data_IF_864391938495
#
_entry.id   IF_864391938495
#
_cell.length_a   1.000
_cell.length_b   1.000
_cell.length_c   1.000
_cell.angle_alpha   90.00
_cell.angle_beta   90.00
_cell.angle_gamma   90.00
#
_symmetry.space_group_name_H-M   'P 1'
#
loop_
_entity.id
_entity.type
_entity.pdbx_description
1 polymer ?
#
# COMPACT_ATOMS: atom_id res chain seq x y z
N UNK A 1 -22.40 13.27 31.87
CA UNK A 1 -23.73 12.63 31.79
C UNK A 1 -23.70 11.64 30.71
N UNK A 2 -23.75 10.84 30.72
CA UNK A 2 -23.83 8.89 30.49
C UNK A 2 -24.46 8.83 28.96
N UNK A 3 -23.74 9.08 28.01
CA UNK A 3 -24.27 9.45 26.51
C UNK A 3 -24.10 6.88 25.87
N UNK A 4 -25.38 6.45 25.51
CA UNK A 4 -25.29 5.12 24.67
C UNK A 4 -24.77 5.65 23.54
N UNK A 5 -24.15 4.66 23.25
CA UNK A 5 -23.80 4.32 21.87
C UNK A 5 -24.92 4.82 20.50
N UNK A 6 -25.87 4.53 20.54
CA UNK A 6 -26.45 5.43 19.86
C UNK A 6 -27.03 6.72 19.90
N UNK A 7 -27.11 7.05 21.37
CA UNK A 7 -26.92 8.58 21.06
C UNK A 7 -26.28 9.42 20.54
N UNK A 8 -24.53 9.11 21.06
CA UNK A 8 -23.30 9.39 20.14
C UNK A 8 -23.63 9.24 18.94
N UNK A 9 -24.07 8.32 18.01
CA UNK A 9 -24.46 7.99 16.60
C UNK A 9 -25.10 9.10 16.29
N UNK A 10 -26.55 9.03 16.87
CA UNK A 10 -27.30 10.30 16.55
C UNK A 10 -27.25 11.44 16.41
N UNK A 11 -26.16 11.69 17.46
CA UNK A 11 -26.31 13.27 17.77
C UNK A 11 -24.73 13.40 17.29
N UNK A 12 -23.93 12.29 16.13
CA UNK A 12 -23.11 12.96 15.33
C UNK A 12 -23.83 12.93 13.77
N UNK A 13 -24.82 12.57 13.67
CA UNK A 13 -25.64 12.32 12.68
C UNK A 13 -25.81 13.54 12.15
N UNK A 14 -26.54 14.14 13.54
CA UNK A 14 -27.26 15.66 13.47
C UNK A 14 -26.08 16.18 12.81
N UNK A 15 -24.92 15.87 13.46
CA UNK A 15 -23.83 17.41 13.94
C UNK A 15 -23.45 17.71 12.01
N UNK A 16 -23.33 16.45 11.71
CA UNK A 16 -22.43 16.20 10.36
C UNK A 16 -23.36 16.90 8.95
N UNK A 17 -25.34 16.77 9.63
CA UNK A 17 -26.02 17.07 8.57
C UNK A 17 -25.97 18.98 8.75
N UNK A 18 -26.22 19.33 9.92
CA UNK A 18 -26.80 20.56 10.03
C UNK A 18 -25.30 21.24 9.39
N UNK A 19 -24.15 21.04 10.26
CA UNK A 19 -22.98 21.34 9.44
C UNK A 19 -22.38 21.15 8.18
N UNK A 20 -22.97 20.25 7.77
CA UNK A 20 -23.05 19.77 6.10
C UNK A 20 -21.14 19.40 5.76
N UNK A 21 -20.85 18.91 6.84
CA UNK A 21 -18.85 18.42 7.07
C UNK A 21 -19.25 17.28 6.18
N UNK A 22 -18.32 16.86 5.60
CA UNK A 22 -18.13 15.66 4.66
C UNK A 22 -17.65 14.33 5.54
N UNK A 23 -18.50 14.07 6.05
CA UNK A 23 -18.24 12.63 6.96
C UNK A 23 -18.93 11.94 7.05
N UNK A 24 -18.91 10.27 6.17
CA UNK A 24 -19.45 9.18 5.82
C UNK A 24 -19.79 8.56 7.40
N UNK A 25 -21.31 8.73 7.49
CA UNK A 25 -21.66 7.65 8.49
C UNK A 25 -21.02 6.63 9.01
N UNK A 26 -20.65 6.14 8.20
CA UNK A 26 -19.80 4.32 8.38
C UNK A 26 -18.62 4.65 9.30
N UNK A 27 -18.06 5.89 9.25
CA UNK A 27 -17.07 6.28 9.65
C UNK A 27 -17.08 6.24 11.29
N UNK A 28 -18.20 7.00 11.46
CA UNK A 28 -18.60 7.09 13.25
C UNK A 28 -19.02 5.61 13.33
N UNK A 29 -19.56 5.11 12.89
CA UNK A 29 -19.76 3.57 13.32
C UNK A 29 -18.27 2.71 13.47
N UNK A 30 -17.68 3.06 12.74
CA UNK A 30 -16.07 2.67 12.80
C UNK A 30 -15.37 3.44 14.16
N UNK A 31 -15.63 4.62 14.47
CA UNK A 31 -14.76 5.15 15.19
C UNK A 31 -15.98 4.41 16.78
N UNK A 32 -16.98 4.54 16.92
CA UNK A 32 -17.66 3.98 18.12
C UNK A 32 -16.99 1.83 18.11
N UNK A 33 -16.85 1.44 17.00
CA UNK A 33 -16.28 0.21 17.56
C UNK A 33 -15.03 0.28 18.24
N UNK A 34 -13.91 1.41 17.69
CA UNK A 34 -12.76 1.54 17.96
C UNK A 34 -12.90 2.04 19.43
N UNK A 35 -13.71 3.13 19.59
CA UNK A 35 -14.07 3.27 20.52
C UNK A 35 -13.65 2.87 22.22
N UNK A 36 -15.04 1.79 21.92
CA UNK A 36 -15.35 0.60 22.80
C UNK A 36 -14.16 -0.07 22.65
N UNK A 37 -13.25 -0.64 21.49
CA UNK A 37 -12.51 -1.82 21.75
C UNK A 37 -13.50 -2.77 21.37
N UNK A 38 -14.77 -2.24 20.52
CA UNK A 38 -15.41 -3.94 19.65
C UNK A 38 -14.69 -4.80 18.47
N UNK A 39 -14.69 -5.72 18.45
CA UNK A 39 -14.12 -6.41 17.46
C UNK A 39 -14.76 -6.73 16.43
N UNK A 40 -15.92 -6.30 15.81
CA UNK A 40 -16.92 -5.98 14.71
C UNK A 40 -18.24 -4.79 14.84
N UNK A 41 -18.92 -5.09 13.49
CA UNK A 41 -19.89 -3.92 13.69
C UNK A 41 -20.56 -4.95 14.34
N UNK A 42 -21.09 -6.23 14.48
CA UNK A 42 -22.09 -7.12 14.75
C UNK A 42 -22.26 -6.59 16.46
N UNK A 43 -20.85 -6.79 17.16
CA UNK A 43 -20.56 -6.38 18.32
C UNK A 43 -21.44 -4.76 19.04
N UNK A 44 -21.05 -3.78 18.02
CA UNK A 44 -21.61 -2.68 18.19
C UNK A 44 -23.19 -2.76 18.08
N UNK A 45 -23.60 -3.51 17.42
CA UNK A 45 -24.87 -3.25 17.03
C UNK A 45 -26.13 -4.07 18.42
N UNK A 46 -25.31 -5.12 18.87
CA UNK A 46 -25.96 -6.00 20.04
C UNK A 46 -25.83 -4.30 21.21
N UNK A 47 -24.52 -4.04 20.90
CA UNK A 47 -23.86 -2.79 22.53
C UNK A 47 -24.30 -1.20 22.26
N UNK A 48 -25.42 -1.18 21.51
CA UNK A 48 -25.62 0.09 20.44
C UNK A 48 -26.37 0.60 21.41
N UNK A 49 -27.16 0.30 22.29
CA UNK A 49 -27.74 0.82 23.27
C UNK A 49 -27.42 0.81 24.85
N UNK A 50 -25.71 0.38 24.98
CA UNK A 50 -25.24 0.21 26.44
C UNK A 50 -24.32 1.57 26.09
N UNK A 51 -23.78 1.74 26.96
CA UNK A 51 -22.98 2.90 27.40
C UNK A 51 -21.43 3.21 26.71
N UNK A 52 -21.12 4.38 26.10
CA UNK A 52 -20.19 4.33 25.14
C UNK A 52 -19.06 4.33 26.69
N UNK A 53 -17.66 3.68 26.16
CA UNK A 53 -16.68 3.44 26.75
C UNK A 53 -15.91 4.21 27.33
N UNK A 54 -15.79 5.93 26.31
CA UNK A 54 -14.80 6.83 26.33
C UNK A 54 -15.20 7.85 25.39
N UNK A 55 -16.47 8.54 25.91
CA UNK A 55 -17.12 9.62 25.12
C UNK A 55 -16.08 11.18 24.66
N UNK A 56 -15.20 10.89 25.84
CA UNK A 56 -14.14 12.01 25.55
C UNK A 56 -12.93 11.39 24.52
N UNK A 57 -12.47 10.79 24.37
CA UNK A 57 -11.51 9.82 23.18
C UNK A 57 -12.69 9.89 22.14
N UNK A 58 -14.01 9.64 21.35
CA UNK A 58 -14.60 9.73 20.70
C UNK A 58 -15.20 11.05 20.16
N UNK A 59 -14.84 12.23 21.05
CA UNK A 59 -15.12 13.59 20.80
C UNK A 59 -14.44 13.75 20.26
N UNK A 60 -12.52 13.42 21.17
CA UNK A 60 -11.22 13.95 20.27
C UNK A 60 -11.62 13.50 18.82
N UNK A 61 -11.45 12.07 18.63
CA UNK A 61 -11.34 11.13 16.67
C UNK A 61 -12.11 11.96 16.08
N UNK A 62 -13.71 12.41 16.58
CA UNK A 62 -14.61 12.77 15.64
C UNK A 62 -14.33 14.24 15.03
N UNK A 63 -13.62 14.61 16.10
CA UNK A 63 -13.25 16.35 15.54
C UNK A 63 -12.55 16.61 14.63
N UNK A 64 -11.47 15.49 14.79
CA UNK A 64 -10.08 15.12 13.56
C UNK A 64 -10.67 14.81 12.24
N UNK A 65 -11.81 13.83 12.79
CA UNK A 65 -12.84 13.23 11.09
C UNK A 65 -13.69 14.70 10.63
N UNK A 66 -14.09 15.55 11.66
CA UNK A 66 -14.82 16.99 10.86
C UNK A 66 -13.98 17.86 10.11
N UNK A 67 -12.79 17.78 10.66
CA UNK A 67 -11.85 18.44 10.04
C UNK A 67 -11.34 18.04 8.73
N UNK A 68 -11.60 17.50 8.60
CA UNK A 68 -10.95 16.46 7.10
C UNK A 68 -9.90 15.51 7.32
N UNK A 69 -9.02 14.73 8.35
CA UNK A 69 -8.43 14.44 8.50
C UNK A 69 -8.60 12.51 8.33
N UNK A 70 -7.65 12.32 7.69
CA UNK A 70 -8.24 10.58 7.05
C UNK A 70 -8.41 9.92 7.99
N UNK A 71 -9.27 9.14 8.21
CA UNK A 71 -9.92 8.18 9.05
C UNK A 71 -8.35 7.13 9.54
N UNK A 72 -7.93 6.97 8.96
CA UNK A 72 -6.67 6.03 9.04
C UNK A 72 -5.76 6.73 9.88
N UNK A 73 -5.23 8.17 9.94
CA UNK A 73 -4.63 8.46 10.61
C UNK A 73 -5.84 8.84 11.91
N UNK A 74 -6.25 8.90 11.74
CA UNK A 74 -7.52 9.46 13.57
C UNK A 74 -7.08 8.22 14.15
N UNK A 75 -7.55 7.00 13.52
CA UNK A 75 -7.43 5.87 14.30
C UNK A 75 -6.10 5.56 14.39
N UNK A 76 -5.08 5.76 13.52
CA UNK A 76 -3.79 5.09 13.54
C UNK A 76 -3.38 3.83 13.10
N UNK A 77 -4.67 3.41 11.96
CA UNK A 77 -4.29 2.45 11.30
C UNK A 77 -5.25 2.16 10.25
N UNK A 78 -4.37 1.39 9.41
CA UNK A 78 -4.45 1.10 7.75
C UNK A 78 -4.29 -0.41 7.67
N UNK A 79 -5.81 -0.66 6.81
CA UNK A 79 -5.35 -2.13 6.05
C UNK A 79 -4.80 -2.26 5.02
N UNK A 80 -4.10 -3.10 5.09
CA UNK A 80 -3.17 -4.01 3.55
C UNK A 80 -3.37 -5.09 3.59
N UNK A 81 -4.10 -5.83 2.29
CA UNK A 81 -4.39 -7.72 1.91
C UNK A 81 -5.07 -7.61 3.49
N UNK A 82 -3.93 -8.62 4.06
CA UNK A 82 -4.43 -9.23 5.29
C UNK A 82 -4.03 -8.92 6.41
N UNK A 83 -3.37 -7.44 6.32
CA UNK A 83 -2.49 -6.96 7.68
C UNK A 83 -3.41 -5.71 8.13
N UNK A 84 -2.57 -5.46 9.59
CA UNK A 84 -3.36 -3.77 10.10
C UNK A 84 -1.84 -3.37 10.65
N UNK A 85 -2.00 -2.52 10.11
CA UNK A 85 -0.57 -1.45 10.18
C UNK A 85 -0.86 -0.17 10.91
N UNK A 86 0.33 0.07 11.56
CA UNK A 86 0.48 1.27 12.22
C UNK A 86 0.77 3.04 10.73
N UNK A 87 0.26 3.51 11.25
CA UNK A 87 0.18 4.90 10.53
C UNK A 87 -0.16 5.85 11.03
N UNK A 88 0.72 7.22 10.57
CA UNK A 88 0.74 8.71 10.98
C UNK A 88 0.87 9.68 9.67
N UNK A 89 0.68 10.85 10.20
CA UNK A 89 1.55 11.78 9.14
C UNK A 89 2.84 11.82 8.54
N UNK A 90 3.45 10.92 8.92
CA UNK A 90 4.74 10.74 8.58
C UNK A 90 4.60 9.60 7.49
N UNK A 91 4.26 8.68 7.01
CA UNK A 91 3.82 8.13 6.08
C UNK A 91 2.59 7.71 5.29
N UNK A 92 2.68 7.95 3.78
CA UNK A 92 1.59 7.74 2.72
C UNK A 92 0.71 6.39 3.62
N UNK A 93 -0.35 6.10 3.63
CA UNK A 93 -1.63 5.44 3.62
C UNK A 93 -1.27 4.52 2.50
N UNK A 94 -1.16 2.99 3.33
CA UNK A 94 -1.71 2.22 2.38
C UNK A 94 -2.56 2.40 1.35
N UNK A 95 -2.29 1.83 -0.08
CA UNK A 95 -3.46 2.01 -1.60
C UNK A 95 -4.02 0.77 -1.75
N UNK A 96 -5.07 0.56 -2.25
CA UNK A 96 -5.45 -0.77 -2.88
C UNK A 96 -4.82 -1.01 -4.16
N UNK A 97 -4.82 0.16 -4.82
CA UNK A 97 -3.40 -0.28 -5.95
C UNK A 97 -2.18 -1.15 -5.83
N UNK A 98 -1.36 -0.57 -4.45
CA UNK A 98 -0.81 -1.28 -4.39
C UNK A 98 -0.94 -2.62 -3.55
N UNK A 99 -1.85 -3.37 -3.27
CA UNK A 99 -2.23 -4.16 -3.30
C UNK A 99 -2.55 -5.48 -4.24
N UNK A 100 -2.48 -4.31 -5.35
CA UNK A 100 -2.66 -5.35 -6.65
C UNK A 100 -1.35 -5.71 -6.77
N UNK A 101 -0.17 -4.80 -6.67
CA UNK A 101 1.20 -5.28 -6.87
C UNK A 101 1.90 -6.49 -6.46
N UNK A 102 0.86 -7.00 -4.97
CA UNK A 102 1.39 -7.82 -4.48
C UNK A 102 0.71 -8.81 -4.97
N UNK A 103 -0.39 -8.99 -5.11
CA UNK A 103 -1.24 -10.30 -6.03
C UNK A 103 -0.46 -10.41 -7.11
N UNK A 104 0.07 -9.40 -8.03
CA UNK A 104 1.05 -10.26 -9.17
C UNK A 104 2.26 -10.52 -8.55
N UNK A 105 3.11 -10.04 -7.89
CA UNK A 105 4.05 -10.43 -7.34
C UNK A 105 4.28 -11.55 -6.80
N UNK A 106 3.19 -12.27 -5.90
CA UNK A 106 2.99 -13.53 -5.30
C UNK A 106 2.70 -14.85 -6.27
N UNK A 107 1.87 -14.00 -7.26
CA UNK A 107 1.94 -15.10 -8.16
C UNK A 107 3.26 -15.05 -8.97
N UNK A 108 3.99 -15.10 -9.45
CA UNK A 108 5.13 -14.46 -9.99
C UNK A 108 6.21 -15.39 -9.16
N UNK A 109 6.03 -15.16 -7.65
CA UNK A 109 7.14 -15.87 -6.81
C UNK A 109 6.84 -17.58 -7.01
N UNK A 110 5.73 -18.12 -6.48
CA UNK A 110 4.35 -18.97 -6.52
C UNK A 110 5.22 -19.82 -7.67
N UNK A 111 4.51 -18.88 -8.82
CA UNK A 111 5.23 -20.16 -10.58
C UNK A 111 6.69 -20.22 -10.40
N UNK A 112 7.23 -19.40 -9.92
CA UNK A 112 8.96 -19.75 -10.69
C UNK A 112 9.78 -20.10 -8.91
N UNK A 113 9.04 -20.63 -8.18
CA UNK A 113 9.73 -21.23 -7.44
C UNK A 113 10.36 -20.21 -6.46
N UNK A 114 10.08 -19.09 -5.98
CA UNK A 114 10.99 -18.39 -5.48
C UNK A 114 10.90 -17.69 -4.12
N UNK A 115 10.55 -19.13 -3.32
CA UNK A 115 10.05 -19.12 -1.76
C UNK A 115 11.21 -18.62 -1.10
N UNK A 116 12.53 -18.43 -1.23
CA UNK A 116 13.38 -18.10 -0.42
C UNK A 116 13.96 -17.55 -0.46
N UNK A 117 13.87 -16.33 -1.39
CA UNK A 117 14.47 -15.10 -2.04
C UNK A 117 14.88 -13.94 -0.93
N UNK A 118 15.96 -13.20 -1.29
CA UNK A 118 16.55 -12.03 -0.60
C UNK A 118 15.35 -11.18 -1.16
N UNK A 119 14.43 -10.15 -0.63
CA UNK A 119 13.53 -9.32 -1.13
C UNK A 119 14.11 -7.52 -0.49
N UNK A 120 14.01 -6.88 -1.55
CA UNK A 120 14.17 -5.34 -1.23
C UNK A 120 12.47 -4.25 -1.45
N UNK A 121 11.93 -4.07 -0.27
CA UNK A 121 11.12 -3.12 -0.51
C UNK A 121 11.50 -1.83 -0.50
N UNK A 122 12.02 -0.98 -1.50
CA UNK A 122 12.47 0.75 -1.53
C UNK A 122 11.03 1.47 -1.45
N UNK A 123 11.67 3.12 -0.66
CA UNK A 123 10.44 3.81 -0.88
C UNK A 123 9.34 3.01 -0.05
N UNK A 124 9.46 2.09 1.30
CA UNK A 124 8.80 1.62 1.93
C UNK A 124 7.20 1.96 2.72
N UNK A 125 7.57 3.15 2.94
CA UNK A 125 6.78 4.12 4.00
C UNK A 125 6.36 3.32 5.12
N UNK A 126 5.31 3.10 5.35
CA UNK A 126 4.46 2.35 6.90
C UNK A 126 5.30 1.06 6.37
N UNK A 127 5.92 0.01 5.63
CA UNK A 127 6.54 -1.19 5.55
C UNK A 127 5.05 -2.19 4.94
N UNK A 128 4.23 -1.65 4.32
CA UNK A 128 3.24 -2.60 3.47
C UNK A 128 3.19 -3.28 3.07
N UNK A 129 4.34 -3.00 1.81
CA UNK A 129 4.80 -3.79 1.30
C UNK A 129 6.09 -5.67 1.36
N UNK A 130 6.90 -4.44 2.33
CA UNK A 130 8.00 -5.76 2.76
C UNK A 130 7.40 -5.97 4.00
N UNK A 131 6.88 -5.82 4.67
CA UNK A 131 6.08 -6.63 5.90
C UNK A 131 4.66 -7.71 4.95
N UNK A 132 3.78 -7.43 4.32
CA UNK A 132 3.48 -8.48 3.70
C UNK A 132 4.46 -9.44 2.90
N UNK A 133 4.97 -9.30 2.21
CA UNK A 133 6.24 -10.11 1.42
C UNK A 133 6.74 -10.69 2.51
N UNK A 134 7.06 -10.49 3.96
CA UNK A 134 7.65 -11.61 5.53
C UNK A 134 6.41 -11.96 5.59
N UNK A 135 5.06 -11.54 5.52
CA UNK A 135 4.46 -12.50 6.26
C UNK A 135 4.01 -13.67 4.75
N UNK A 136 3.97 -13.47 3.90
CA UNK A 136 3.72 -14.50 2.82
C UNK A 136 5.18 -15.52 2.67
N UNK A 137 5.76 -15.25 2.85
CA UNK A 137 7.53 -15.89 2.73
C UNK A 137 8.18 -15.99 3.74
N UNK A 138 7.70 -16.27 5.16
CA UNK A 138 8.62 -16.26 5.91
C UNK A 138 9.95 -16.81 6.02
N UNK A 139 10.36 -17.75 5.43
CA UNK A 139 11.53 -18.57 4.55
C UNK A 139 12.43 -16.89 4.04
N UNK A 140 11.67 -15.61 3.30
CA UNK A 140 12.52 -14.67 2.51
C UNK A 140 13.40 -13.82 3.67
N UNK A 141 14.56 -13.48 3.53
CA UNK A 141 15.13 -11.89 3.80
C UNK A 141 14.39 -11.39 3.94
N UNK A 142 13.83 -9.94 4.12
CA UNK A 142 13.17 -8.50 3.64
C UNK A 142 13.70 -7.67 4.32
N UNK A 143 14.19 -6.94 3.11
CA UNK A 143 14.87 -5.39 3.65
C UNK A 143 14.19 -4.52 3.28
N UNK A 144 13.79 -3.65 3.90
CA UNK A 144 12.95 -2.27 3.65
C UNK A 144 13.89 -0.69 3.43
N UNK A 145 13.45 -0.32 2.82
CA UNK A 145 14.36 1.25 2.68
C UNK A 145 13.37 2.38 2.57
N UNK A 146 14.10 3.70 3.18
CA UNK A 146 13.16 4.46 2.66
C UNK A 146 14.51 6.19 2.97
N UNK A 147 14.19 6.87 2.96
CA UNK A 147 15.70 8.29 2.59
C UNK A 147 14.36 8.72 4.13
N UNK A 148 13.01 8.56 4.22
CA UNK A 148 12.72 9.03 5.64
C UNK A 148 12.41 8.29 6.41
N UNK A 149 13.31 9.13 7.85
CA UNK A 149 13.90 8.18 9.10
C UNK A 149 12.56 8.24 9.81
N UNK A 150 11.57 9.08 9.75
CA UNK A 150 10.41 9.01 10.16
C UNK A 150 9.29 7.34 9.99
N UNK A 151 9.18 7.16 8.44
CA UNK A 151 8.76 6.32 7.82
C UNK A 151 9.66 4.70 8.07
N UNK A 152 10.73 5.11 8.83
CA UNK A 152 11.33 3.82 9.06
C UNK A 152 11.13 3.79 10.01
N UNK A 153 10.69 4.54 11.58
CA UNK A 153 10.50 3.92 12.57
C UNK A 153 9.01 3.20 13.06
N UNK A 154 8.18 3.81 11.48
CA UNK A 154 6.89 3.55 11.69
C UNK A 154 6.82 1.82 11.09
N UNK A 155 7.79 1.64 9.95
CA UNK A 155 7.98 0.38 9.38
C UNK A 155 8.42 -0.74 10.62
N UNK A 156 9.25 -0.23 11.43
CA UNK A 156 10.00 -1.27 12.39
C UNK A 156 9.08 -1.17 13.14
N UNK A 157 7.69 -0.29 13.96
CA UNK A 157 7.03 -0.59 14.79
C UNK A 157 5.97 -1.56 14.30
N UNK A 158 5.50 -1.21 12.87
CA UNK A 158 4.94 -2.18 12.65
C UNK A 158 5.62 -3.80 12.15
N UNK A 159 6.46 -3.52 11.96
CA UNK A 159 7.84 -5.01 12.05
C UNK A 159 7.30 -5.53 13.70
N UNK A 160 7.24 -5.01 14.90
CA UNK A 160 7.31 -5.11 15.98
C UNK A 160 5.82 -5.85 16.02
N UNK A 161 4.76 -4.82 15.84
CA UNK A 161 3.80 -5.28 16.15
C UNK A 161 2.88 -6.51 15.65
N UNK A 162 3.23 -6.84 14.62
CA UNK A 162 3.31 -8.17 13.24
C UNK A 162 3.74 -8.96 14.10
N UNK A 163 5.18 -9.21 14.61
CA UNK A 163 6.07 -10.45 14.63
C UNK A 163 6.75 -11.03 13.64
N UNK A 164 6.82 -9.72 12.76
CA UNK A 164 7.40 -10.07 11.34
C UNK A 164 8.74 -9.70 11.17
N UNK A 165 10.18 -10.36 11.12
CA UNK A 165 11.49 -10.22 11.48
C UNK A 165 11.87 -9.28 9.72
N UNK A 166 12.00 -8.02 9.66
CA UNK A 166 12.46 -7.37 8.50
C UNK A 166 13.63 -6.67 9.13
N UNK A 167 14.62 -6.42 8.01
CA UNK A 167 15.50 -5.48 7.84
C UNK A 167 15.25 -4.11 7.50
N UNK A 168 15.84 -3.05 8.25
CA UNK A 168 15.88 -1.88 8.36
C UNK A 168 17.12 -1.12 7.46
N UNK A 169 17.04 0.20 6.58
CA UNK A 169 17.73 0.30 6.51
C UNK A 169 17.27 2.07 5.81
N UNK A 170 18.42 3.05 6.32
CA UNK A 170 18.26 4.40 5.79
C UNK A 170 18.87 4.58 4.55
N UNK A 171 18.23 4.68 3.44
CA UNK A 171 18.84 5.17 1.78
C UNK A 171 18.04 5.94 1.28
N UNK A 172 19.03 6.74 0.58
CA UNK A 172 18.59 7.73 -0.87
C UNK A 172 18.75 6.63 -2.21
N UNK A 173 17.48 6.19 -2.45
CA UNK A 173 17.42 5.33 -3.52
C UNK A 173 18.35 3.95 -3.14
N UNK A 174 18.99 3.55 -4.00
CA UNK A 174 20.51 2.50 -4.18
C UNK A 174 21.29 2.39 -3.21
N UNK A 175 21.45 3.71 -2.40
CA UNK A 175 22.78 4.42 -2.20
C UNK A 175 23.75 3.43 -1.13
N UNK A 176 23.09 2.55 -0.11
CA UNK A 176 23.25 1.91 0.77
C UNK A 176 23.88 0.59 0.18
N UNK A 177 22.48 0.11 -0.75
CA UNK A 177 22.76 -1.31 -1.39
C UNK A 177 23.81 -1.45 -1.83
N UNK A 178 24.42 -0.46 -3.28
CA UNK A 178 25.40 -0.48 -3.28
C UNK A 178 26.87 0.13 -2.86
N UNK A 179 26.48 0.62 -2.11
CA UNK A 179 27.65 0.36 -0.72
C UNK A 179 28.16 -0.79 -0.31
N UNK A 180 27.57 -1.57 0.38
CA UNK A 180 27.62 -2.20 0.95
C UNK A 180 27.30 -3.53 0.20
N UNK A 181 27.17 -3.65 -1.07
CA UNK A 181 27.32 -5.14 -2.44
C UNK A 181 26.29 -5.54 -2.01
N UNK A 182 24.90 -4.88 -1.41
CA UNK A 182 23.91 -5.93 -0.86
C UNK A 182 23.25 -6.48 -2.48
N UNK A 183 22.76 -7.52 -2.46
CA UNK A 183 22.05 -7.86 -3.88
C UNK A 183 20.62 -9.13 -3.14
N UNK A 184 19.70 -8.88 -4.04
CA UNK A 184 18.47 -9.20 -3.82
C UNK A 184 17.87 -9.89 -5.62
N UNK A 185 17.07 -10.97 -5.34
CA UNK A 185 16.34 -12.12 -6.10
C UNK A 185 14.86 -10.93 -6.53
N UNK A 186 14.42 -10.72 -5.58
CA UNK A 186 13.15 -9.73 -5.73
C UNK A 186 13.00 -7.71 -5.28
N UNK A 187 13.10 -6.89 -6.23
CA UNK A 187 12.86 -5.51 -6.05
C UNK A 187 11.68 -5.09 -6.21
N UNK A 188 11.00 -4.23 -4.97
CA UNK A 188 9.90 -4.02 -5.04
C UNK A 188 9.79 -2.52 -4.83
N UNK A 189 8.88 -1.69 -5.20
CA UNK A 189 8.70 -0.63 -5.10
C UNK A 189 7.36 0.42 -5.17
N UNK A 190 6.99 1.56 -4.36
CA UNK A 190 6.07 2.39 -4.93
C UNK A 190 6.77 3.71 -4.62
N UNK A 191 7.64 4.27 -5.20
CA UNK A 191 7.78 5.46 -4.96
C UNK A 191 6.92 6.58 -5.52
N UNK A 192 7.79 7.60 -4.73
CA UNK A 192 6.54 8.71 -5.36
C UNK A 192 6.67 9.11 -7.34
N UNK A 193 5.36 9.48 -7.56
CA UNK A 193 5.24 9.38 -9.28
C UNK A 193 4.42 10.57 -9.49
N UNK A 194 4.23 11.75 -9.07
CA UNK A 194 3.26 12.70 -9.13
C UNK A 194 4.40 14.04 -8.98
N UNK A 195 4.39 14.67 -10.14
CA UNK A 195 5.22 15.60 -10.93
C UNK A 195 4.49 16.53 -10.51
N UNK A 196 3.50 16.90 -11.05
CA UNK A 196 2.50 18.15 -10.65
C UNK A 196 1.88 18.06 -9.29
N UNK A 197 1.97 19.36 -8.72
CA UNK A 197 1.56 19.54 -7.81
C UNK A 197 0.16 19.92 -7.74
N UNK A 198 -0.43 20.21 -8.86
CA UNK A 198 -2.03 20.58 -9.24
C UNK A 198 -2.50 19.31 -9.23
N UNK A 199 -1.86 18.11 -9.71
CA UNK A 199 -2.45 16.84 -9.82
C UNK A 199 -2.69 15.85 -8.08
N UNK A 200 -2.32 16.88 -7.12
CA UNK A 200 -2.69 16.19 -5.69
C UNK A 200 -3.99 16.81 -4.74
N UNK A 201 -4.68 15.05 -4.63
CA UNK A 201 -6.02 16.29 -3.86
C UNK A 201 -5.42 17.17 -3.05
N UNK A 202 -6.35 18.08 -2.23
CA UNK A 202 -5.98 19.19 -1.01
C UNK A 202 -6.14 18.35 0.02
N UNK A 203 -6.84 17.21 0.12
CA UNK A 203 -6.42 16.40 1.67
C UNK A 203 -5.44 15.63 1.85
N UNK A 204 -4.49 15.02 0.68
CA UNK A 204 -3.11 14.81 0.39
C UNK A 204 -2.18 15.61 1.05
N UNK A 205 -2.40 16.68 -0.03
CA UNK A 205 -1.36 17.90 0.50
C UNK A 205 -1.54 18.34 1.99
N UNK A 206 -2.76 17.99 2.65
CA UNK A 206 -2.83 18.94 3.85
C UNK A 206 -2.70 18.15 5.05
N UNK A 207 -2.29 16.71 4.83
CA UNK A 207 -2.44 15.44 5.48
C UNK A 207 -1.48 14.11 5.50
N UNK A 208 -0.80 13.96 4.26
CA UNK A 208 0.20 13.05 3.92
C UNK A 208 1.37 13.17 3.44
N UNK A 209 2.55 12.83 3.98
CA UNK A 209 3.72 13.33 3.67
C UNK A 209 4.25 13.91 2.12
N UNK A 210 4.42 15.19 2.00
CA UNK A 210 4.57 15.50 0.54
C UNK A 210 5.56 14.30 -0.48
N UNK A 211 6.23 14.62 0.54
CA UNK A 211 8.14 13.28 -0.16
C UNK A 211 7.45 12.03 -0.24
N UNK A 212 6.28 11.85 0.19
CA UNK A 212 5.76 10.70 -0.37
C UNK A 212 5.15 10.11 -1.64
N UNK A 213 4.54 11.53 -2.09
CA UNK A 213 3.91 11.70 -3.51
C UNK A 213 4.03 12.71 -4.07
N UNK A 214 4.78 13.14 -3.78
CA UNK A 214 5.25 14.42 -4.92
C UNK A 214 7.25 14.28 -4.95
N UNK A 215 7.33 14.16 -6.40
CA UNK A 215 9.04 14.07 -6.96
C UNK A 215 8.67 15.24 -8.29
N UNK A 216 9.73 15.88 -8.20
CA UNK A 216 10.12 16.98 -9.47
C UNK A 216 10.34 16.22 -10.63
N UNK A 217 11.06 14.93 -10.80
CA UNK A 217 11.46 14.62 -11.84
C UNK A 217 11.41 12.76 -11.16
N UNK A 218 10.72 11.75 -11.72
CA UNK A 218 10.91 10.65 -11.50
C UNK A 218 11.71 9.79 -12.08
N UNK A 219 11.88 9.66 -13.62
CA UNK A 219 12.55 9.60 -14.36
C UNK A 219 14.27 9.58 -13.50
N UNK A 220 14.68 10.08 -12.57
CA UNK A 220 15.78 10.06 -11.95
C UNK A 220 15.55 8.48 -11.26
N UNK A 221 14.34 8.60 -10.12
CA UNK A 221 14.51 7.35 -9.59
C UNK A 221 14.75 5.76 -10.25
N UNK A 222 13.96 6.32 -11.54
CA UNK A 222 13.89 4.53 -11.92
C UNK A 222 15.05 4.65 -13.41
N UNK A 223 15.66 5.38 -13.59
CA UNK A 223 17.14 5.34 -14.40
C UNK A 223 17.87 5.00 -13.20
N UNK A 224 17.84 5.49 -11.96
CA UNK A 224 19.37 4.88 -11.04
C UNK A 224 19.14 3.40 -11.29
N UNK A 225 17.58 2.89 -10.71
CA UNK A 225 17.10 1.64 -10.81
C UNK A 225 17.39 0.70 -12.12
N UNK A 226 17.31 1.20 -13.02
CA UNK A 226 17.98 0.32 -14.36
C UNK A 226 19.20 0.69 -15.01
N UNK A 227 19.88 1.43 -14.13
CA UNK A 227 21.45 1.76 -14.53
C UNK A 227 22.38 0.64 -13.96
N UNK A 228 21.88 0.80 -12.51
CA UNK A 228 22.30 -0.26 -11.60
C UNK A 228 22.06 -1.46 -11.38
N UNK A 229 21.06 -1.74 -12.05
CA UNK A 229 20.40 -3.48 -11.55
C UNK A 229 21.26 -4.62 -11.26
N UNK A 230 22.50 -4.68 -12.62
CA UNK A 230 23.64 -6.04 -12.77
C UNK A 230 24.04 -5.61 -10.83
N UNK A 231 24.45 -4.48 -10.21
CA UNK A 231 24.98 -4.43 -9.19
C UNK A 231 23.95 -4.78 -7.84
N UNK A 232 22.79 -4.72 -8.05
CA UNK A 232 21.81 -4.91 -7.04
C UNK A 232 21.43 -5.98 -7.36
N UNK A 233 20.91 -6.55 -8.65
CA UNK A 233 20.23 -8.10 -8.44
C UNK A 233 21.14 -8.73 -8.96
N UNK A 234 20.31 -10.26 -8.33
CA UNK A 234 21.02 -11.88 -8.56
C UNK A 234 21.00 -11.94 -10.20
N UNK A 235 21.23 -13.32 -10.68
CA UNK A 235 21.29 -13.07 -12.33
C UNK A 235 19.70 -13.69 -12.71
N UNK A 236 19.53 -14.41 -12.21
CA UNK A 236 17.50 -14.52 -12.06
C UNK A 236 17.03 -13.77 -10.84
N UNK A 237 16.13 -12.47 -11.25
CA UNK A 237 15.85 -11.28 -10.98
C UNK A 237 14.24 -11.29 -11.53
N UNK A 238 13.37 -10.79 -10.11
CA UNK A 238 11.94 -9.66 -10.22
C UNK A 238 12.27 -8.76 -9.83
N UNK A 239 11.79 -7.53 -10.53
CA UNK A 239 11.94 -5.83 -10.30
C UNK A 239 10.09 -5.56 -10.33
N UNK A 240 9.46 -5.18 -9.63
CA UNK A 240 8.21 -4.96 -9.77
C UNK A 240 7.95 -3.31 -9.05
N UNK A 241 7.54 -2.15 -9.92
CA UNK A 241 7.18 -0.80 -9.41
C UNK A 241 5.67 -0.76 -9.69
N UNK A 242 5.34 0.00 -8.82
CA UNK A 242 4.03 0.77 -8.88
C UNK A 242 4.55 2.04 -9.80
N UNK A 243 3.53 2.52 -10.49
CA UNK A 243 3.75 3.97 -11.47
C UNK A 243 2.58 4.70 -11.63
N UNK A 244 2.76 5.79 -12.46
CA UNK A 244 1.55 6.43 -12.85
C UNK A 244 1.62 6.12 -14.14
N UNK A 245 0.30 6.24 -14.37
CA UNK A 245 -0.38 5.62 -15.81
C UNK A 245 -0.24 6.60 -16.77
N UNK A 246 0.68 7.66 -16.82
CA UNK A 246 1.60 7.94 -18.35
C UNK A 246 2.84 7.81 -17.91
N UNK A 247 3.28 7.06 -17.53
CA UNK A 247 4.88 6.73 -17.42
C UNK A 247 5.06 6.07 -18.45
N UNK A 248 4.56 5.01 -19.05
CA UNK A 248 4.64 3.82 -19.71
C UNK A 248 5.26 4.27 -20.95
N UNK A 249 5.72 5.61 -21.69
CA UNK A 249 6.10 5.49 -22.32
C UNK A 249 7.74 5.82 -22.67
N UNK A 250 7.59 6.71 -21.52
CA UNK A 250 8.79 7.18 -20.92
C UNK A 250 9.34 5.68 -20.30
N UNK A 251 9.41 5.07 -18.98
CA UNK A 251 9.75 3.72 -18.99
C UNK A 251 9.67 2.38 -20.20
N UNK A 252 9.06 2.99 -21.41
CA UNK A 252 10.07 1.56 -21.91
C UNK A 252 11.43 2.24 -22.61
N UNK A 253 11.83 3.50 -22.71
CA UNK A 253 12.61 4.24 -23.22
C UNK A 253 13.90 3.78 -22.43
N UNK A 254 13.52 4.20 -21.32
CA UNK A 254 14.74 3.88 -20.05
C UNK A 254 14.59 2.19 -20.38
N UNK A 255 14.39 1.46 -20.04
CA UNK A 255 14.57 -0.37 -20.16
C UNK A 255 14.71 -0.42 -21.26
N UNK A 256 14.62 0.16 -22.76
CA UNK A 256 15.50 0.24 -23.75
C UNK A 256 16.57 0.30 -23.92
N UNK A 257 17.23 1.50 -22.88
CA UNK A 257 18.59 2.31 -22.83
C UNK A 257 19.65 0.99 -21.68
N UNK A 258 18.62 0.07 -21.04
CA UNK A 258 19.73 0.00 -19.70
C UNK A 258 19.80 -1.72 -20.08
N UNK A 259 18.52 -2.39 -20.09
CA UNK A 259 18.24 -3.70 -20.73
C UNK A 259 18.39 -4.00 -21.90
N UNK A 260 19.59 -4.42 -22.22
CA UNK A 260 20.24 -4.49 -23.92
C UNK A 260 20.43 -6.00 -24.01
N UNK A 261 19.93 -7.16 -22.90
CA UNK A 261 20.28 -8.20 -22.97
C UNK A 261 18.85 -9.25 -23.38
N UNK A 262 18.87 -10.13 -24.40
CA UNK A 262 17.66 -11.05 -24.59
C UNK A 262 17.24 -11.86 -23.62
N UNK A 263 17.73 -11.66 -22.13
CA UNK A 263 17.06 -12.57 -21.72
C UNK A 263 16.55 -11.79 -20.32
N UNK A 264 16.32 -10.60 -20.78
CA UNK A 264 15.04 -9.83 -19.73
C UNK A 264 14.16 -9.72 -20.78
N UNK A 265 12.72 -9.40 -20.21
CA UNK A 265 11.96 -9.17 -20.17
C UNK A 265 10.75 -8.42 -19.67
N UNK A 266 10.23 -7.68 -19.83
CA UNK A 266 8.97 -6.68 -18.85
C UNK A 266 7.75 -6.44 -19.45
N UNK A 267 6.49 -6.11 -18.88
CA UNK A 267 5.44 -5.78 -18.96
C UNK A 267 4.67 -4.83 -18.13
N UNK A 268 3.52 -4.35 -19.00
CA UNK A 268 2.96 -3.42 -17.88
C UNK A 268 1.59 -4.22 -17.70
N UNK A 269 1.32 -3.49 -16.73
CA UNK A 269 0.16 -4.29 -16.52
C UNK A 269 -0.66 -3.21 -15.51
N UNK A 270 -2.07 -3.48 -15.79
CA UNK A 270 -3.52 -2.32 -15.57
C UNK A 270 -4.01 -2.38 -14.15
N UNK A 271 -4.17 -1.76 -13.15
CA UNK A 271 -5.35 -1.85 -12.32
C UNK A 271 -6.71 -2.54 -12.78
N UNK A 272 -7.26 -2.45 -11.65
CA UNK A 272 -8.45 -2.63 -11.56
C UNK A 272 -9.94 -1.43 -12.39
N UNK A 273 -9.29 -0.06 -12.16
CA UNK A 273 -9.85 0.98 -12.59
C UNK A 273 -8.92 0.92 -14.50
N UNK A 274 -8.34 0.24 -15.05
CA UNK A 274 -8.07 -0.21 -16.37
C UNK A 274 -6.79 0.65 -16.43
N UNK A 275 -6.52 1.70 -15.87
CA UNK A 275 -4.93 2.15 -16.16
C UNK A 275 -3.56 1.21 -15.93
N UNK A 276 -2.79 1.61 -16.57
CA UNK A 276 -1.31 1.49 -16.27
C UNK A 276 -0.46 1.50 -15.43
N UNK A 277 -0.61 0.54 -14.14
CA UNK A 277 -0.59 0.69 -13.08
C UNK A 277 1.13 0.19 -12.68
N UNK A 278 1.42 -1.09 -12.78
CA UNK A 278 2.62 -2.07 -12.71
C UNK A 278 3.03 -2.19 -14.08
N UNK A 279 4.86 -1.98 -13.39
CA UNK A 279 5.98 -1.96 -14.03
C UNK A 279 6.45 -3.66 -13.70
N UNK A 280 6.38 -4.51 -14.08
CA UNK A 280 7.56 -6.30 -14.18
C UNK A 280 8.48 -6.51 -15.09
N UNK A 281 9.64 -6.47 -14.37
CA UNK A 281 10.89 -6.66 -15.35
C UNK A 281 11.38 -8.30 -14.67
N UNK A 282 11.83 -9.24 -15.20
CA UNK A 282 12.25 -10.39 -15.46
C UNK A 282 13.37 -11.03 -15.69
N UNK A 283 14.47 -10.94 -15.23
CA UNK A 283 15.73 -11.53 -15.77
C UNK A 283 15.72 -13.05 -15.19
N UNK A 284 16.93 -13.70 -16.74
CA UNK A 284 17.14 -14.81 -16.52
C UNK A 284 16.07 -15.80 -16.75
N UNK A 285 14.83 -15.82 -17.20
CA UNK A 285 13.66 -17.22 -16.64
C UNK A 285 13.07 -17.25 -18.35
N UNK A 286 12.77 -18.18 -18.85
CA UNK A 286 12.41 -18.38 -19.75
C UNK A 286 11.29 -17.76 -20.39
N UNK A 287 11.78 -17.67 -21.89
CA UNK A 287 10.96 -16.97 -22.59
C UNK A 287 8.69 -16.88 -22.40
N UNK A 288 8.85 -18.31 -23.04
CA UNK A 288 7.70 -19.10 -23.01
C UNK A 288 6.48 -18.54 -21.70
N UNK A 289 7.36 -18.63 -20.90
CA UNK A 289 6.22 -18.16 -19.66
C UNK A 289 5.73 -16.73 -19.69
N UNK A 290 6.55 -15.94 -19.95
CA UNK A 290 5.71 -14.52 -19.37
C UNK A 290 5.01 -14.37 -20.81
N UNK A 291 5.11 -14.47 -21.94
CA UNK A 291 3.98 -14.51 -22.85
C UNK A 291 2.69 -15.08 -22.45
N UNK A 292 2.55 -16.46 -21.97
CA UNK A 292 1.52 -17.13 -21.28
C UNK A 292 0.91 -16.43 -20.40
N UNK A 293 1.68 -15.97 -19.53
CA UNK A 293 1.59 -14.97 -18.15
C UNK A 293 0.28 -13.35 -18.43
N UNK A 294 1.32 -12.98 -19.45
CA UNK A 294 0.39 -11.74 -20.03
C UNK A 294 -1.00 -11.92 -20.71
N UNK A 295 -1.48 -13.06 -21.45
CA UNK A 295 -2.78 -13.48 -21.81
C UNK A 295 -3.56 -13.81 -20.39
N UNK A 296 -2.64 -14.91 -19.41
CA UNK A 296 -3.31 -15.31 -18.19
C UNK A 296 -4.20 -14.09 -16.85
N UNK A 297 -3.50 -12.98 -17.03
CA UNK A 297 -3.81 -11.80 -15.93
C UNK A 297 -4.45 -11.19 -16.48
N UNK A 298 -4.92 -10.63 -17.45
CA UNK A 298 -5.74 -10.24 -18.18
C UNK A 298 -7.37 -10.99 -18.01
N UNK A 299 -7.39 -12.21 -17.49
CA UNK A 299 -8.57 -12.88 -17.42
C UNK A 299 -8.75 -13.26 -16.08
N UNK A 300 -7.12 -13.46 -14.98
CA UNK A 300 -7.48 -13.71 -13.94
C UNK A 300 -7.66 -12.41 -13.17
N UNK A 301 -7.46 -11.15 -13.30
CA UNK A 301 -7.79 -10.22 -12.97
C UNK A 301 -9.29 -9.79 -12.77
N UNK A 302 -10.10 -10.10 -13.79
CA UNK A 302 -11.42 -9.66 -14.25
C UNK A 302 -12.19 -10.82 -13.37
N UNK A 303 -11.98 -11.88 -12.85
CA UNK A 303 -12.58 -13.29 -12.34
C UNK A 303 -12.13 -13.14 -10.35
N UNK A 304 -10.81 -13.11 -10.16
CA UNK A 304 -10.79 -13.20 -8.34
C UNK A 304 -11.32 -12.02 -7.79
N UNK A 305 -11.39 -10.56 -8.94
CA UNK A 305 -12.14 -9.23 -8.23
C UNK A 305 -13.30 -9.45 -8.42
N UNK A 306 -13.98 -10.12 -8.81
CA UNK A 306 -15.76 -9.66 -8.97
C UNK A 306 -15.57 -11.03 -7.53
N UNK A 307 -14.88 -11.93 -7.55
CA UNK A 307 -15.21 -12.98 -6.16
C UNK A 307 -15.36 -11.82 -4.52
N UNK A 308 -13.94 -11.25 -4.77
CA UNK A 308 -13.71 -10.43 -3.35
C UNK A 308 -14.24 -8.68 -3.64
N UNK A 309 -14.60 -8.58 -4.69
CA UNK A 309 -15.94 -7.15 -4.80
C UNK A 309 -17.81 -8.11 -4.46
N UNK A 310 -17.80 -9.29 -5.06
CA UNK A 310 -18.83 -10.03 -4.20
C UNK A 310 -18.42 -9.91 -2.68
N UNK A 311 -17.61 -10.71 -1.98
CA UNK A 311 -17.34 -10.40 -0.70
C UNK A 311 -17.50 -9.38 -0.12
N UNK A 312 -16.74 -8.28 -0.20
CA UNK A 312 -16.99 -6.82 0.01
C UNK A 312 -18.56 -5.85 -0.84
N UNK A 313 -18.75 -6.46 -1.57
CA UNK A 313 -20.44 -5.60 -2.22
C UNK A 313 -21.63 -6.17 -1.39
N UNK A 314 -21.49 -7.48 -0.76
CA UNK A 314 -22.38 -8.43 -0.03
C UNK A 314 -22.51 -7.59 1.55
N UNK A 315 -21.65 -6.78 1.55
CA UNK A 315 -21.44 -6.35 3.17
C UNK A 315 -21.46 -4.52 2.51
N UNK A 316 -21.35 -4.09 1.57
CA UNK A 316 -20.98 -2.54 1.39
C UNK A 316 -23.08 -2.42 0.79
N UNK A 317 -23.47 -3.45 -0.05
CA UNK A 317 -24.51 -3.26 -0.62
C UNK A 317 -26.18 -3.81 0.06
N UNK A 318 -25.47 -4.32 1.32
CA UNK A 318 -27.14 -4.57 1.67
C UNK A 318 -27.98 -3.53 3.17
N UNK A 319 -26.74 -2.33 3.08
CA UNK A 319 -26.59 -1.09 3.67
C UNK A 319 -27.40 0.22 2.83
N UNK A 320 -27.51 0.44 1.12
CA UNK A 320 -28.13 0.63 0.77
C UNK A 320 -29.01 0.41 0.12
N UNK A 321 -30.17 -0.62 -0.02
CA UNK A 321 -31.68 -0.99 0.10
C UNK A 321 -32.54 -0.88 1.02
#
# INVERSE_FOLDING_TARGET
>A
MDFTNREVYLKSLKDIKEHKINVQPSLIYQLLIKVNEFENFTSLIVNFDSKIKDIDKFNQLFNRLKNGEPFEYVVNEASFVSLMLYVDNNVLIPRVETEGLMNIVNKIIDDNKLNDSTIIDMCTGSGCIGLYMKYTHRNSRVIVSDISKEALKIAKKNSENLNLEIEVLESDKLDVFLKNHIKCDIFLSNPPYVERKEDIFDEVKKYEPMNAVFVENNDIFYEECFKHYKEVMNDKFLMAFEINYDQKERLTKLIGKYFTNDDTKFLFLKDIFGKDRYLIILGGYDVNYFEMWSWKSNWYYKKRWFSLFSYWNSFWFRLYC
#
